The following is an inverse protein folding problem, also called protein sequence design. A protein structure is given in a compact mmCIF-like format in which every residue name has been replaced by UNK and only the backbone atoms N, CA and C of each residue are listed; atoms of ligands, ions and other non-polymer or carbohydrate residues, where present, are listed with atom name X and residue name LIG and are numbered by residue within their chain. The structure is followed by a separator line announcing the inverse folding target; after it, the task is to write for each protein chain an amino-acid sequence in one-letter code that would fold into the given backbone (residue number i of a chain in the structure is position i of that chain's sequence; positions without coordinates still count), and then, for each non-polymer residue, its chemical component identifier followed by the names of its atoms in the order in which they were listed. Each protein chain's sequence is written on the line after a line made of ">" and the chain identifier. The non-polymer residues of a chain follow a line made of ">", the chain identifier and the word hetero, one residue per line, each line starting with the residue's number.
data_IF_990410081768
#
_entry.id   IF_990410081768
#
_cell.length_a   1.000
_cell.length_b   1.000
_cell.length_c   1.000
_cell.angle_alpha   90.00
_cell.angle_beta   90.00
_cell.angle_gamma   90.00
#
_symmetry.space_group_name_H-M   'P 1'
#
loop_
_entity.id
_entity.type
_entity.pdbx_description
1 polymer ?
#
# COMPACT_ATOMS: atom_id res chain seq x y z
N UNK A 1 13.06 -17.69 -10.27
CA UNK A 1 12.36 -16.85 -11.45
C UNK A 1 12.79 -15.37 -10.86
N UNK A 2 13.05 -14.56 -11.42
CA UNK A 2 13.08 -12.55 -10.68
C UNK A 2 12.20 -12.54 -11.42
N UNK A 3 10.96 -12.38 -10.93
CA UNK A 3 9.93 -11.15 -11.34
C UNK A 3 10.21 -9.88 -10.53
N UNK A 4 10.95 -9.23 -11.34
CA UNK A 4 11.07 -7.81 -10.52
C UNK A 4 11.01 -6.43 -12.12
N UNK A 5 10.64 -6.98 -13.29
CA UNK A 5 10.14 -6.43 -14.48
C UNK A 5 8.73 -5.80 -14.36
N UNK A 6 7.71 -6.38 -13.58
CA UNK A 6 6.35 -5.98 -13.37
C UNK A 6 5.90 -5.74 -11.73
N UNK A 7 6.45 -5.37 -11.17
CA UNK A 7 6.04 -5.34 -9.69
C UNK A 7 6.79 -4.38 -8.83
N UNK A 8 5.92 -3.43 -8.31
CA UNK A 8 5.79 -2.99 -7.55
C UNK A 8 5.57 -3.57 -5.69
N UNK A 9 6.68 -2.81 -4.75
CA UNK A 9 6.61 -3.75 -3.71
C UNK A 9 7.00 -3.14 -2.39
N UNK A 10 7.04 -3.11 -1.23
CA UNK A 10 6.82 -3.08 0.05
C UNK A 10 6.81 -4.20 1.00
N UNK A 11 8.19 -3.94 1.41
CA UNK A 11 8.34 -5.00 2.83
C UNK A 11 8.18 -4.27 4.15
N UNK A 12 7.56 -5.21 5.35
CA UNK A 12 7.34 -4.00 6.61
C UNK A 12 7.64 -5.06 7.48
N UNK A 13 8.64 -4.77 8.35
CA UNK A 13 9.06 -5.40 9.95
C UNK A 13 7.97 -5.31 10.66
N UNK A 14 8.33 -5.70 11.83
CA UNK A 14 7.71 -5.55 13.32
C UNK A 14 6.33 -6.15 13.71
N UNK A 15 5.75 -6.39 12.36
CA UNK A 15 4.18 -7.08 12.35
C UNK A 15 4.23 -8.43 13.24
N UNK A 16 3.54 -8.26 14.31
CA UNK A 16 3.23 -9.20 15.22
C UNK A 16 2.91 -10.68 14.80
N UNK A 17 2.84 -11.46 15.16
CA UNK A 17 1.92 -13.00 15.03
C UNK A 17 0.32 -12.62 15.41
N UNK A 18 -0.72 -12.89 14.97
CA UNK A 18 -2.14 -12.87 14.89
C UNK A 18 -2.69 -11.57 14.71
N UNK A 19 -1.93 -10.89 14.06
CA UNK A 19 -2.64 -9.64 13.98
C UNK A 19 -3.63 -9.44 12.55
N UNK A 20 -4.73 -8.82 12.52
CA UNK A 20 -4.95 -9.12 11.38
C UNK A 20 -4.46 -7.46 10.64
N UNK A 21 -4.13 -7.73 8.94
CA UNK A 21 -3.79 -6.98 8.16
C UNK A 21 -4.91 -6.40 7.36
N UNK A 22 -5.40 -4.93 7.24
CA UNK A 22 -6.46 -3.95 6.51
C UNK A 22 -5.40 -3.88 5.15
N UNK A 23 -5.81 -3.10 4.02
CA UNK A 23 -5.73 -2.33 2.74
C UNK A 23 -6.38 -1.85 2.23
N UNK A 24 -5.77 -0.67 1.63
CA UNK A 24 -6.50 0.23 0.85
C UNK A 24 -5.47 0.78 -0.56
N UNK A 25 -6.11 1.00 -2.02
CA UNK A 25 -5.43 1.57 -3.01
C UNK A 25 -5.97 1.81 -4.47
N UNK A 26 -5.75 2.81 -4.58
CA UNK A 26 -6.56 3.36 -6.32
C UNK A 26 -5.42 2.36 -6.90
N UNK A 27 -6.72 1.79 -8.06
CA UNK A 27 -6.07 1.36 -9.29
C UNK A 27 -6.74 2.02 -10.53
N UNK A 28 -5.99 2.43 -11.63
CA UNK A 28 -6.52 2.66 -12.39
C UNK A 28 -5.91 2.18 -13.67
N UNK A 29 -6.40 2.01 -15.56
CA UNK A 29 -5.78 1.75 -16.01
C UNK A 29 -5.64 2.59 -17.30
N UNK A 30 -4.74 2.46 -17.88
CA UNK A 30 -3.50 3.39 -18.54
C UNK A 30 -3.89 3.41 -20.32
N UNK A 31 -4.53 1.83 -20.61
CA UNK A 31 -4.77 1.82 -22.09
C UNK A 31 -6.00 0.99 -21.76
N UNK A 32 -7.38 1.00 -21.75
CA UNK A 32 -8.47 -0.25 -22.20
C UNK A 32 -8.43 -0.65 -19.88
N UNK A 33 -8.89 -2.16 -20.27
CA UNK A 33 -8.80 -2.86 -18.83
C UNK A 33 -7.39 -3.38 -18.71
N UNK A 34 -6.39 -2.59 -17.32
CA UNK A 34 -5.54 -3.04 -16.90
C UNK A 34 -6.05 -4.48 -15.81
N UNK A 35 -4.97 -5.31 -15.57
CA UNK A 35 -5.15 -5.87 -14.03
C UNK A 35 -4.18 -6.31 -13.26
N UNK A 36 -4.04 -6.10 -12.61
CA UNK A 36 -3.12 -6.04 -11.51
C UNK A 36 -3.65 -7.14 -10.19
N UNK A 37 -2.29 -8.05 -9.88
CA UNK A 37 -2.27 -8.77 -8.62
C UNK A 37 -2.13 -8.31 -7.88
N UNK A 38 -2.58 -7.90 -6.18
CA UNK A 38 -2.05 -7.83 -5.10
C UNK A 38 -2.13 -8.65 -4.55
N UNK A 39 -1.03 -9.23 -3.78
CA UNK A 39 -0.83 -10.00 -2.86
C UNK A 39 0.42 -9.43 -1.33
N UNK A 40 0.11 -10.10 -0.18
CA UNK A 40 0.31 -10.28 0.67
C UNK A 40 0.84 -11.70 1.19
N UNK A 41 2.62 -11.61 1.28
CA UNK A 41 3.50 -12.75 1.92
C UNK A 41 3.88 -12.60 2.97
N UNK A 42 4.36 -13.50 4.12
CA UNK A 42 4.83 -13.28 5.06
C UNK A 42 6.30 -14.32 4.47
N UNK A 43 7.24 -13.61 4.68
CA UNK A 43 8.65 -13.80 4.48
C UNK A 43 9.20 -15.08 5.23
N UNK A 44 8.64 -15.33 5.91
CA UNK A 44 9.20 -17.16 6.87
C UNK A 44 10.15 -16.06 7.52
N UNK A 45 11.16 -17.50 8.09
CA UNK A 45 12.09 -17.00 9.07
C UNK A 45 13.46 -16.37 8.64
N UNK A 46 13.51 -16.80 7.02
CA UNK A 46 15.04 -16.00 7.13
C UNK A 46 14.37 -14.17 6.22
N UNK A 47 13.18 -13.71 6.48
CA UNK A 47 12.75 -12.62 5.93
C UNK A 47 13.18 -12.29 4.56
N UNK A 48 13.39 -13.41 3.13
CA UNK A 48 13.72 -13.18 2.19
C UNK A 48 12.42 -13.78 0.90
N UNK A 49 12.03 -12.91 0.24
CA UNK A 49 11.05 -12.97 -0.62
C UNK A 49 12.13 -13.99 -1.91
N UNK A 50 11.02 -15.07 -2.09
CA UNK A 50 11.10 -16.34 -3.47
C UNK A 50 11.72 -17.06 -2.59
N UNK A 51 11.94 -17.75 -1.35
CA UNK A 51 12.39 -18.54 -0.70
C UNK A 51 11.39 -19.86 -0.52
N UNK A 52 12.00 -21.06 0.57
CA UNK A 52 10.97 -22.09 0.43
C UNK A 52 10.04 -21.73 1.83
N UNK A 53 10.57 -20.71 2.13
CA UNK A 53 9.12 -20.70 3.54
C UNK A 53 8.52 -19.64 3.79
N UNK A 54 8.54 -18.98 2.58
CA UNK A 54 7.55 -17.89 2.15
C UNK A 54 5.82 -18.02 2.08
N UNK A 55 4.91 -17.49 2.81
CA UNK A 55 3.69 -17.92 2.88
C UNK A 55 2.40 -16.93 2.43
N UNK A 56 1.78 -17.07 0.91
CA UNK A 56 0.70 -15.96 0.86
C UNK A 56 -0.17 -16.04 1.83
N UNK A 57 -0.26 -14.61 2.05
CA UNK A 57 -1.33 -14.53 3.22
C UNK A 57 -2.85 -14.35 2.09
N UNK A 58 -2.21 -13.29 1.39
CA UNK A 58 -3.31 -13.36 0.53
C UNK A 58 -3.40 -12.83 -0.98
N UNK A 59 -3.96 -13.18 -1.92
CA UNK A 59 -3.33 -12.68 -2.94
C UNK A 59 -5.27 -12.54 -4.00
N UNK A 60 -5.32 -11.49 -5.26
CA UNK A 60 -6.18 -11.15 -5.61
C UNK A 60 -5.96 -10.41 -6.70
N UNK A 61 -6.59 -10.99 -8.08
CA UNK A 61 -6.58 -9.79 -9.18
C UNK A 61 -7.42 -8.93 -8.76
N UNK A 62 -7.09 -7.50 -9.61
CA UNK A 62 -8.33 -6.41 -9.54
C UNK A 62 -8.25 -6.05 -10.61
N UNK A 63 -9.30 -5.46 -11.37
CA UNK A 63 -9.17 -4.79 -12.95
C UNK A 63 -9.77 -3.40 -12.66
N UNK A 64 -9.20 -2.76 -13.32
CA UNK A 64 -9.76 -1.04 -13.29
C UNK A 64 -9.57 -0.85 -15.28
N UNK A 65 -10.51 -0.17 -15.74
CA UNK A 65 -10.45 0.56 -17.23
C UNK A 65 -10.07 1.87 -16.78
N UNK A 66 -9.92 2.98 -17.66
CA UNK A 66 -9.37 3.80 -17.99
C UNK A 66 -10.62 5.21 -17.40
N UNK A 67 -11.85 4.67 -16.74
CA UNK A 67 -12.74 6.21 -16.86
C UNK A 67 -12.84 6.72 -15.65
N UNK A 68 -12.09 5.80 -14.92
CA UNK A 68 -11.46 6.68 -13.45
C UNK A 68 -10.59 5.82 -12.69
N UNK A 69 -10.25 6.07 -11.31
CA UNK A 69 -9.75 5.34 -9.73
C UNK A 69 -10.32 4.30 -9.25
N UNK A 70 -10.67 3.03 -8.75
CA UNK A 70 -10.65 2.10 -8.91
C UNK A 70 -10.18 1.54 -6.99
N UNK A 71 -11.11 2.31 -5.88
CA UNK A 71 -10.54 2.16 -4.87
C UNK A 71 -10.90 0.44 -4.57
N UNK A 72 -9.85 -0.22 -4.12
CA UNK A 72 -10.08 -1.28 -3.23
C UNK A 72 -9.32 -1.54 -2.20
N UNK A 73 -9.68 -2.59 -1.16
CA UNK A 73 -10.51 -2.95 0.13
C UNK A 73 -10.16 -4.37 0.44
N UNK A 74 -9.55 -4.61 1.45
CA UNK A 74 -10.43 -5.96 1.92
C UNK A 74 -11.92 -6.43 2.02
N UNK A 75 -12.64 -5.81 2.39
CA UNK A 75 -13.87 -5.60 2.46
C UNK A 75 -14.74 -6.70 2.04
N UNK A 76 -15.15 -7.54 2.79
CA UNK A 76 -15.77 -8.67 2.06
C UNK A 76 -15.15 -9.78 2.11
N UNK A 77 -13.69 -9.58 2.31
CA UNK A 77 -12.57 -10.99 1.85
C UNK A 77 -12.34 -11.81 3.52
N UNK A 78 -11.77 -13.15 3.66
CA UNK A 78 -11.58 -13.56 5.10
C UNK A 78 -10.57 -12.76 5.57
N UNK A 79 -10.66 -12.63 6.69
CA UNK A 79 -9.22 -12.01 7.64
C UNK A 79 -8.07 -12.70 7.43
N UNK A 80 -7.14 -11.61 6.79
CA UNK A 80 -5.24 -11.46 6.89
C UNK A 80 -4.97 -11.57 7.70
N UNK A 81 -4.31 -12.97 8.70
CA UNK A 81 -3.75 -12.76 9.34
C UNK A 81 -2.46 -13.31 9.44
N UNK A 82 -1.46 -12.19 10.07
CA UNK A 82 -0.23 -12.49 10.10
C UNK A 82 0.68 -13.64 10.82
N UNK A 83 1.53 -13.83 10.48
CA UNK A 83 2.26 -15.58 11.27
C UNK A 83 3.52 -14.62 12.12
N UNK A 84 4.26 -13.49 11.64
CA UNK A 84 4.82 -12.38 12.73
C UNK A 84 6.61 -12.20 12.01
N UNK A 85 6.30 -12.79 11.14
CA UNK A 85 7.86 -12.32 10.15
C UNK A 85 7.54 -10.92 9.38
N UNK A 86 8.62 -10.69 8.19
CA UNK A 86 8.23 -9.30 7.36
C UNK A 86 7.09 -9.91 6.59
N UNK A 87 6.63 -9.19 6.09
CA UNK A 87 5.16 -8.93 5.12
C UNK A 87 5.62 -8.66 3.66
N UNK A 88 5.75 -8.92 2.90
CA UNK A 88 5.63 -8.02 1.16
C UNK A 88 4.44 -7.66 0.70
N UNK A 89 4.23 -6.76 0.54
CA UNK A 89 2.69 -6.27 0.09
C UNK A 89 3.46 -5.95 -1.75
N UNK A 90 2.87 -6.18 -2.59
CA UNK A 90 3.24 -6.23 -3.92
C UNK A 90 2.17 -6.21 -4.96
N UNK A 91 2.39 -5.38 -5.67
CA UNK A 91 1.31 -5.50 -6.58
C UNK A 91 2.01 -5.52 -8.13
N UNK A 92 1.86 -6.91 -8.89
CA UNK A 92 2.35 -6.82 -9.48
C UNK A 92 1.60 -6.94 -11.25
N UNK A 93 1.85 -6.36 -12.19
CA UNK A 93 0.92 -6.15 -13.21
C UNK A 93 0.82 -7.60 -13.96
N UNK A 94 -0.66 -8.11 -13.85
CA UNK A 94 -0.96 -9.20 -14.84
C UNK A 94 -0.97 -8.68 -16.01
N UNK A 95 -1.72 -8.24 -16.92
CA UNK A 95 -1.98 -7.85 -18.01
C UNK A 95 -2.73 -6.02 -18.58
N UNK A 96 -2.20 -5.79 -19.35
CA UNK A 96 -3.11 -4.16 -19.76
C UNK A 96 -3.92 -4.73 -21.26
N UNK A 97 -5.08 -3.73 -20.98
CA UNK A 97 -5.75 -3.32 -22.03
C UNK A 97 -5.74 -3.32 -23.48
N UNK A 98 -3.94 -2.53 -23.46
CA UNK A 98 -3.19 -2.44 -25.30
C UNK A 98 -2.16 -3.84 -25.37
N UNK A 99 -2.53 -4.68 -24.36
CA UNK A 99 -1.77 -6.37 -24.84
C UNK A 99 -0.44 -6.29 -24.85
N UNK A 100 0.81 -4.96 -24.83
CA UNK A 100 1.89 -4.45 -24.76
C UNK A 100 2.41 -4.98 -22.93
N UNK A 101 2.57 -5.65 -22.68
CA UNK A 101 3.33 -5.29 -21.08
C UNK A 101 4.01 -4.39 -20.80
N UNK A 102 4.59 -3.65 -21.92
CA UNK A 102 5.51 -2.61 -21.17
C UNK A 102 4.44 -1.22 -20.83
N UNK A 103 3.30 -1.21 -21.43
CA UNK A 103 2.70 -0.16 -20.75
C UNK A 103 1.82 -0.72 -19.54
N UNK A 104 2.25 -0.05 -18.35
CA UNK A 104 1.65 -0.09 -16.82
C UNK A 104 0.96 0.36 -16.30
N UNK A 105 0.63 -0.39 -15.40
CA UNK A 105 -1.24 0.37 -14.64
C UNK A 105 -0.56 1.94 -13.55
N UNK A 106 -1.80 1.99 -13.70
CA UNK A 106 -1.40 3.80 -12.28
C UNK A 106 -1.79 2.75 -11.19
N UNK A 107 -0.89 3.43 -9.97
CA UNK A 107 -1.48 2.74 -8.67
C UNK A 107 -1.14 4.45 -8.47
N UNK A 108 -2.24 4.30 -7.10
CA UNK A 108 -2.26 5.87 -5.83
C UNK A 108 -2.81 5.10 -4.53
N UNK A 109 -3.04 5.64 -3.62
CA UNK A 109 -3.29 5.96 -2.76
C UNK A 109 -3.19 4.20 -1.62
N UNK A 110 -1.80 3.91 -1.56
CA UNK A 110 -1.52 2.89 -1.00
C UNK A 110 -1.72 2.74 -0.02
N UNK A 111 -2.31 2.19 1.09
CA UNK A 111 -2.18 2.04 2.48
C UNK A 111 -2.60 0.70 3.16
N UNK A 112 -2.13 0.65 4.01
CA UNK A 112 -2.33 -0.91 4.93
C UNK A 112 -2.22 -0.55 6.33
N UNK A 113 -2.67 -1.30 7.31
CA UNK A 113 -3.19 -0.99 8.62
C UNK A 113 -3.01 -2.59 9.29
N UNK A 114 -2.45 -2.52 10.36
CA UNK A 114 -2.73 -4.02 11.47
C UNK A 114 -3.94 -3.40 12.13
N UNK A 115 -4.81 -4.48 13.06
CA UNK A 115 -5.87 -4.13 14.64
C UNK A 115 -6.37 -2.81 14.35
N UNK A 116 -6.55 -2.46 13.47
CA UNK A 116 -7.71 -1.18 13.18
C UNK A 116 -6.94 0.23 13.39
N UNK A 117 -5.53 0.35 13.77
CA UNK A 117 -4.87 1.50 13.52
C UNK A 117 -3.38 1.91 13.64
N UNK A 118 -2.84 1.50 13.52
CA UNK A 118 -1.27 1.67 13.39
C UNK A 118 -0.98 2.06 11.71
N UNK A 119 -1.16 3.31 11.72
CA UNK A 119 -0.61 3.99 10.94
C UNK A 119 0.86 3.25 9.75
N UNK A 120 0.77 2.90 8.79
CA UNK A 120 2.11 2.73 8.02
C UNK A 120 2.47 3.86 7.51
N UNK A 121 3.75 4.63 8.04
CA UNK A 121 3.99 5.86 7.67
C UNK A 121 3.98 5.78 6.01
N UNK A 122 3.78 6.69 5.08
CA UNK A 122 3.58 6.87 3.55
C UNK A 122 5.28 6.54 3.38
N UNK A 123 5.93 6.43 2.32
CA UNK A 123 7.30 6.41 2.00
C UNK A 123 7.86 7.40 1.80
N UNK A 124 8.46 8.06 3.15
CA UNK A 124 9.26 9.29 3.12
C UNK A 124 10.07 9.61 1.57
N UNK A 125 9.43 10.62 1.29
CA UNK A 125 10.51 11.60 0.44
C UNK A 125 11.55 12.22 1.14
N UNK A 126 12.58 12.43 0.51
CA UNK A 126 13.60 12.54 1.17
C UNK A 126 13.66 14.17 1.44
N UNK A 127 13.89 14.61 2.20
CA UNK A 127 13.89 15.85 3.10
C UNK A 127 14.10 16.75 2.20
N UNK A 128 13.12 18.13 1.74
CA UNK A 128 13.58 19.55 1.31
C UNK A 128 13.87 20.24 3.03
N UNK A 129 15.37 20.57 3.55
CA UNK A 129 15.83 21.49 4.50
C UNK A 129 14.97 23.06 3.37
N UNK A 130 14.66 24.17 3.94
CA UNK A 130 14.81 25.14 3.78
C UNK A 130 14.56 25.99 5.03
N UNK A 131 15.62 26.54 5.57
CA UNK A 131 15.65 27.43 6.64
C UNK A 131 14.94 28.80 6.84
N UNK A 132 14.64 29.65 7.85
CA UNK A 132 14.25 30.72 8.02
C UNK A 132 13.05 30.68 9.50
N UNK A 133 13.23 31.02 10.50
CA UNK A 133 14.71 31.82 11.44
C UNK A 133 13.64 32.43 12.48
N UNK A 134 14.34 32.62 13.50
CA UNK A 134 14.13 33.39 15.05
C UNK A 134 13.40 32.90 16.07
N UNK A 135 13.98 32.64 16.95
CA UNK A 135 13.86 32.45 18.47
C UNK A 135 12.53 33.18 19.21
N UNK A 136 12.42 32.94 20.47
CA UNK A 136 12.01 33.51 21.47
C UNK A 136 10.37 33.14 21.78
N UNK A 137 9.63 32.40 23.02
CA UNK A 137 8.87 32.89 23.32
C UNK A 137 7.57 32.07 24.15
N UNK A 138 8.41 31.28 25.44
CA UNK A 138 7.08 30.69 26.47
C UNK A 138 5.53 31.34 26.15
N UNK A 139 4.45 30.07 25.65
CA UNK A 139 3.15 30.59 26.01
C UNK A 139 2.41 29.53 25.72
N UNK A 140 1.42 29.38 27.03
CA UNK A 140 0.12 28.40 26.95
C UNK A 140 -0.83 29.26 26.82
N UNK A 141 -1.39 28.04 25.80
CA UNK A 141 -2.85 27.91 25.38
C UNK A 141 -3.48 29.12 24.73
N UNK A 142 -4.40 28.70 23.61
CA UNK A 142 -6.18 28.56 23.58
C UNK A 142 -6.46 27.34 22.77
N UNK A 143 -8.35 27.64 23.29
CA UNK A 143 -8.94 26.83 23.26
C UNK A 143 -9.20 26.41 21.43
N UNK A 144 -9.95 25.37 21.42
CA UNK A 144 -11.04 24.68 20.41
C UNK A 144 -11.60 25.76 19.52
N UNK A 145 -12.14 25.68 18.45
CA UNK A 145 -13.32 25.03 17.77
C UNK A 145 -13.41 25.12 16.15
N UNK A 146 -13.68 23.61 15.80
CA UNK A 146 -14.23 23.12 14.54
C UNK A 146 -13.97 24.03 13.45
N UNK A 147 -13.68 23.53 12.00
CA UNK A 147 -14.80 23.02 10.80
C UNK A 147 -14.03 22.42 9.75
N UNK A 148 -14.61 20.96 9.47
CA UNK A 148 -14.46 20.17 8.75
C UNK A 148 -14.83 21.07 7.49
N UNK A 149 -13.73 20.92 6.61
CA UNK A 149 -14.71 21.40 5.02
C UNK A 149 -14.13 20.14 4.07
N UNK A 150 -14.54 18.48 3.96
CA UNK A 150 -14.67 18.04 2.79
C UNK A 150 -14.87 18.77 1.45
N UNK A 151 -13.26 18.61 1.01
CA UNK A 151 -13.82 19.01 -0.31
C UNK A 151 -13.33 18.07 -1.67
N UNK A 152 -14.67 17.79 -2.58
CA UNK A 152 -14.73 16.79 -3.30
C UNK A 152 -13.88 17.42 -4.27
N UNK A 153 -13.20 16.63 -4.43
CA UNK A 153 -12.78 15.90 -6.52
C UNK A 153 -12.69 14.83 -6.86
#
# INVERSE_FOLDING_TARGET
>A
MAEVDQTLFQEISGIGTGQEVSFEFAHRGRVGTDVINFSITDLGIDNLFGTGDDTVLFSKNYSADTSGWVFNTNAGEDPIITLGNDLRFAYFGVSTGSGDSRVGNFLDAAYFSVDGGVDVPEPSQPLSILAIGIILGSGRLIKRKLTSNYMIF
#
